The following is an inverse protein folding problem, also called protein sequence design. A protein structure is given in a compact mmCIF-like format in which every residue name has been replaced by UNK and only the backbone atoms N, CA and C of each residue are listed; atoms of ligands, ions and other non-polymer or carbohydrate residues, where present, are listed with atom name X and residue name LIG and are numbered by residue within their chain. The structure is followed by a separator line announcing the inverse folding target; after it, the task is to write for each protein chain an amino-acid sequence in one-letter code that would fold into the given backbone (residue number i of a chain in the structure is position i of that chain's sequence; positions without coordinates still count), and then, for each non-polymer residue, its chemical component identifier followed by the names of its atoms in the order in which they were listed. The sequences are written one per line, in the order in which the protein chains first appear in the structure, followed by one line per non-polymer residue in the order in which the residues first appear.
data_IF_286395914281
#
_entry.id   IF_286395914281
#
_cell.length_a   1.000
_cell.length_b   1.000
_cell.length_c   1.000
_cell.angle_alpha   90.00
_cell.angle_beta   90.00
_cell.angle_gamma   90.00
#
_symmetry.space_group_name_H-M   'P 1'
#
loop_
_entity.id
_entity.type
_entity.pdbx_description
1 polymer ?
#
# COMPACT_ATOMS: atom_id res chain seq x y z
N UNK A 1 12.60 -7.91 28.39
CA UNK A 1 12.51 -8.43 27.14
C UNK A 1 13.00 -7.40 25.69
N UNK A 2 13.83 -7.93 25.06
CA UNK A 2 14.62 -7.44 23.81
C UNK A 2 13.15 -7.15 23.20
N UNK A 3 12.99 -5.54 22.93
CA UNK A 3 12.19 -4.84 21.59
C UNK A 3 12.81 -5.22 20.42
N UNK A 4 12.29 -6.26 19.28
CA UNK A 4 13.04 -6.38 18.18
C UNK A 4 12.62 -5.00 17.59
N UNK A 5 13.69 -4.03 17.97
CA UNK A 5 13.63 -2.92 17.15
C UNK A 5 13.30 -3.35 15.72
N UNK A 6 12.00 -2.83 14.94
CA UNK A 6 11.66 -3.04 13.75
C UNK A 6 12.29 -2.15 12.99
N UNK A 7 13.29 -2.67 12.50
CA UNK A 7 13.85 -1.95 11.14
C UNK A 7 12.82 -0.68 10.41
N UNK A 8 13.55 0.62 10.66
CA UNK A 8 12.79 1.65 9.70
C UNK A 8 12.24 1.28 8.19
N UNK A 9 11.67 0.81 8.52
CA UNK A 9 10.87 1.05 6.26
C UNK A 9 11.44 2.56 5.95
N UNK A 10 11.47 2.91 4.67
CA UNK A 10 11.87 3.76 3.99
C UNK A 10 10.36 4.05 3.61
N UNK A 11 10.06 5.44 3.21
CA UNK A 11 8.88 5.71 2.51
C UNK A 11 8.79 5.32 0.84
N UNK A 12 9.75 5.68 0.26
CA UNK A 12 9.92 5.30 -1.16
C UNK A 12 9.18 3.42 -1.20
N UNK A 13 10.56 3.10 -0.68
CA UNK A 13 10.31 1.43 -0.14
C UNK A 13 9.28 0.52 -0.01
N UNK A 14 8.52 1.30 1.01
CA UNK A 14 7.27 0.75 1.41
C UNK A 14 6.38 1.15 0.25
N UNK A 15 5.95 2.35 -0.14
CA UNK A 15 4.63 2.45 -1.12
C UNK A 15 5.41 1.65 -2.39
N UNK A 16 6.73 1.61 -2.65
CA UNK A 16 6.43 0.78 -4.21
C UNK A 16 6.19 -0.63 -3.88
N UNK A 17 6.33 -0.83 -2.44
CA UNK A 17 5.57 -2.58 -2.15
C UNK A 17 4.36 -2.37 -2.01
N UNK A 18 3.63 -1.33 -1.52
CA UNK A 18 2.20 -1.06 -1.48
C UNK A 18 1.56 -0.92 -3.27
N UNK A 19 2.43 -0.04 -4.25
CA UNK A 19 1.81 0.13 -5.73
C UNK A 19 1.90 -1.11 -5.91
N UNK A 20 2.41 -2.59 -5.78
CA UNK A 20 2.26 -3.39 -6.55
C UNK A 20 1.05 -4.05 -5.87
N UNK A 21 0.72 -3.97 -4.91
CA UNK A 21 -0.74 -4.92 -3.97
C UNK A 21 -1.63 -3.51 -4.81
N UNK A 22 -1.73 -2.40 -5.18
CA UNK A 22 -2.63 -1.92 -5.70
C UNK A 22 -2.81 -2.15 -7.07
N UNK A 23 -2.08 -2.68 -8.51
CA UNK A 23 -2.03 -2.84 -9.13
C UNK A 23 -2.27 -4.19 -9.41
N UNK A 24 -2.09 -5.12 -8.19
CA UNK A 24 -2.78 -6.40 -8.32
C UNK A 24 -4.33 -6.13 -8.25
N UNK A 25 -5.01 -5.64 -7.05
CA UNK A 25 -6.37 -4.87 -6.97
C UNK A 25 -6.68 -4.37 -8.54
N UNK A 26 -5.97 -3.78 -8.81
CA UNK A 26 -6.85 -3.05 -10.39
C UNK A 26 -6.48 -4.09 -11.31
N UNK A 27 -5.82 -4.71 -11.69
CA UNK A 27 -5.97 -5.75 -12.88
C UNK A 27 -7.13 -7.10 -12.64
N UNK A 28 -7.17 -7.41 -10.70
CA UNK A 28 -8.63 -7.97 -10.74
C UNK A 28 -10.42 -7.22 -10.65
N UNK A 29 -9.97 -5.80 -10.38
CA UNK A 29 -11.03 -5.31 -10.43
C UNK A 29 -11.41 -5.44 -12.48
N UNK A 30 -10.48 -4.86 -12.89
CA UNK A 30 -10.62 -4.70 -14.42
C UNK A 30 -10.90 -6.06 -15.29
N UNK A 31 -10.79 -7.26 -14.39
CA UNK A 31 -10.84 -8.40 -15.17
C UNK A 31 -9.80 -9.30 -15.51
N UNK A 32 -8.65 -8.80 -15.80
CA UNK A 32 -7.15 -9.42 -16.38
C UNK A 32 -6.84 -10.90 -15.30
N UNK A 33 -6.40 -11.80 -16.12
CA UNK A 33 -5.63 -13.05 -15.42
C UNK A 33 -5.01 -12.83 -13.94
N UNK A 34 -5.05 -12.31 -13.24
CA UNK A 34 -4.38 -12.34 -11.93
C UNK A 34 -4.77 -12.68 -10.90
N UNK A 35 -3.97 -13.72 -10.33
CA UNK A 35 -4.15 -14.54 -8.67
C UNK A 35 -5.32 -13.60 -7.57
N UNK A 36 -6.14 -14.26 -7.19
CA UNK A 36 -6.76 -13.51 -5.71
C UNK A 36 -5.74 -13.00 -4.60
N UNK A 37 -5.90 -12.62 -4.20
CA UNK A 37 -4.94 -12.33 -2.44
C UNK A 37 -4.90 -13.45 -1.97
N UNK A 38 -3.94 -13.80 -1.18
CA UNK A 38 -3.68 -14.80 -0.17
C UNK A 38 -4.09 -13.95 1.01
N UNK A 39 -3.99 -14.90 2.33
CA UNK A 39 -4.05 -14.27 3.56
C UNK A 39 -2.75 -13.75 3.82
N UNK A 40 -1.57 -14.41 3.78
CA UNK A 40 -0.15 -14.06 3.38
C UNK A 40 -0.01 -12.39 2.51
N UNK A 41 -0.21 -12.03 1.57
CA UNK A 41 -0.38 -11.45 0.97
C UNK A 41 -1.17 -9.97 1.74
N UNK A 42 -2.51 -10.26 2.28
CA UNK A 42 -3.01 -9.15 2.82
C UNK A 42 -2.49 -9.00 4.56
N UNK A 43 -2.01 -10.29 5.08
CA UNK A 43 -1.16 -10.00 6.00
C UNK A 43 0.35 -8.64 5.97
N UNK A 44 0.88 -9.32 5.25
CA UNK A 44 1.62 -8.31 4.71
C UNK A 44 1.70 -7.10 4.10
N UNK A 45 0.76 -6.67 3.03
CA UNK A 45 0.46 -5.38 2.91
C UNK A 45 -0.41 -4.43 4.40
N UNK A 46 -1.16 -4.87 5.38
CA UNK A 46 -1.25 -4.54 6.36
C UNK A 46 -0.09 -4.11 7.54
N UNK A 47 0.52 -5.40 7.59
CA UNK A 47 1.59 -5.14 8.28
C UNK A 47 2.81 -4.28 8.03
N UNK A 48 3.03 -4.34 6.27
CA UNK A 48 3.58 -2.75 5.94
C UNK A 48 3.13 -1.81 6.07
N UNK A 49 1.80 -1.11 6.40
CA UNK A 49 1.29 0.12 6.15
C UNK A 49 1.25 0.47 8.05
N UNK A 50 0.77 -0.46 8.98
CA UNK A 50 1.01 -0.40 10.03
C UNK A 50 2.14 -0.26 10.41
N UNK A 51 3.44 -0.81 10.03
CA UNK A 51 4.61 -0.42 10.38
C UNK A 51 5.30 1.03 10.11
N UNK A 52 4.68 1.73 8.97
CA UNK A 52 5.16 2.52 8.67
C UNK A 52 4.50 3.66 9.35
N UNK A 53 3.16 3.64 9.88
CA UNK A 53 2.14 4.76 10.75
C UNK A 53 3.02 4.32 12.07
N UNK A 54 3.21 3.59 12.28
CA UNK A 54 3.61 3.73 14.00
C UNK A 54 5.13 3.72 14.21
N UNK A 55 5.96 3.88 12.99
CA UNK A 55 7.52 4.15 13.09
C UNK A 55 7.60 5.07 14.01
N UNK A 56 8.47 5.67 14.82
CA UNK A 56 8.85 6.45 15.28
C UNK A 56 9.66 7.82 14.71
N UNK A 57 9.02 8.91 15.10
CA UNK A 57 9.62 10.28 14.42
C UNK A 57 11.46 10.22 14.00
N UNK A 58 11.44 10.74 13.10
CA UNK A 58 10.88 11.29 12.07
C UNK A 58 10.10 10.65 10.74
N UNK A 59 10.01 9.18 10.85
CA UNK A 59 9.74 8.38 10.02
C UNK A 59 8.09 7.69 9.99
N UNK A 60 7.43 8.71 10.82
CA UNK A 60 6.25 8.47 11.23
C UNK A 60 5.14 8.83 9.53
N UNK A 61 5.04 7.80 9.01
CA UNK A 61 4.32 8.30 7.55
C UNK A 61 2.80 8.66 6.97
N UNK A 62 2.20 9.06 8.39
CA UNK A 62 0.84 8.24 8.30
C UNK A 62 0.32 9.29 7.50
N UNK A 63 0.54 10.54 7.57
CA UNK A 63 -0.09 11.46 6.70
C UNK A 63 -0.05 11.56 5.34
N UNK A 64 1.42 11.12 4.59
CA UNK A 64 2.13 11.04 3.64
C UNK A 64 1.08 9.52 2.83
N UNK A 65 1.23 8.42 3.51
CA UNK A 65 0.86 7.49 2.88
C UNK A 65 -0.74 7.90 2.71
N UNK A 66 -1.89 8.69 3.46
CA UNK A 66 -3.12 8.95 3.31
C UNK A 66 -2.90 9.52 1.61
N UNK A 67 -2.29 10.53 1.95
CA UNK A 67 -2.25 11.59 0.50
C UNK A 67 -1.82 10.81 -0.81
N UNK A 68 -1.07 9.41 -0.76
CA UNK A 68 -1.12 8.84 -2.04
C UNK A 68 -2.02 7.46 -1.94
N UNK A 69 -2.04 7.53 -0.67
CA UNK A 69 -4.18 6.77 -1.03
C UNK A 69 -4.68 7.46 -2.16
N UNK A 70 -5.02 8.61 -1.86
CA UNK A 70 -5.78 9.54 -2.50
C UNK A 70 -5.34 10.12 -3.51
N UNK A 71 -4.14 10.07 -3.96
CA UNK A 71 -3.66 10.18 -5.23
C UNK A 71 -4.14 8.52 -6.33
N UNK A 72 -3.94 7.58 -5.38
CA UNK A 72 -4.15 6.31 -6.25
C UNK A 72 -5.17 6.27 -6.44
N UNK A 73 -6.07 6.27 -5.76
CA UNK A 73 -7.84 6.73 -5.65
C UNK A 73 -7.86 7.40 -6.89
N UNK A 74 -7.79 8.56 -7.35
CA UNK A 74 -8.01 9.90 -8.04
C UNK A 74 -7.65 9.33 -9.48
N UNK A 75 -6.52 8.86 -9.59
CA UNK A 75 -5.97 7.88 -11.03
C UNK A 75 -6.89 6.54 -11.10
N UNK A 76 -7.08 5.22 -10.89
CA UNK A 76 -8.00 4.94 -10.78
C UNK A 76 -9.39 5.05 -11.45
N UNK A 77 -10.24 5.95 -10.45
CA UNK A 77 -11.80 6.55 -11.08
C UNK A 77 -11.00 7.51 -12.20
N UNK A 78 -9.93 8.19 -12.57
CA UNK A 78 -9.86 9.37 -13.85
C UNK A 78 -9.89 8.00 -15.16
N UNK A 79 -8.68 7.74 -14.79
CA UNK A 79 -8.85 6.29 -15.86
C UNK A 79 -9.71 5.25 -16.25
N UNK A 80 -10.52 4.71 -15.30
CA UNK A 80 -11.00 3.46 -15.53
C UNK A 80 -12.89 4.22 -15.70
N UNK A 81 -13.30 5.17 -14.86
CA UNK A 81 -14.54 5.07 -14.63
C UNK A 81 -15.18 6.66 -15.39
N UNK A 82 -14.59 7.17 -15.55
CA UNK A 82 -14.66 8.62 -16.21
C UNK A 82 -14.78 8.77 -17.99
N UNK A 83 -14.38 7.47 -18.25
CA UNK A 83 -14.09 7.33 -19.53
C UNK A 83 -15.53 5.89 -20.30
N UNK A 84 -15.96 6.26 -19.45
CA UNK A 84 -17.67 5.37 -19.91
C UNK A 84 -19.06 6.76 -20.24
#
# INVERSE_FOLDING_TARGET
MTMNERKTIDLEQGWEFMQKGITKLKNILEGFPEPQFSSEDYMMLYTTIYNMCTQKAPHDYSQQLYDKYRESFEEYITSSVRNI
#
